data_IF_336363145165
#
_entry.id   IF_336363145165
#
_cell.length_a   1.000
_cell.length_b   1.000
_cell.length_c   1.000
_cell.angle_alpha   90.00
_cell.angle_beta   90.00
_cell.angle_gamma   90.00
#
_symmetry.space_group_name_H-M   'P 1'
#
loop_
_entity.id
_entity.type
_entity.pdbx_description
1 polymer ?
#
# COMPACT_ATOMS: atom_id res chain seq x y z
N UNK A 1 -1.42 14.26 -11.51
CA UNK A 1 -1.31 13.42 -9.87
C UNK A 1 -2.17 12.67 -9.51
N UNK A 2 -3.60 13.66 -9.27
CA UNK A 2 -5.16 12.78 -8.66
C UNK A 2 -5.59 11.82 -9.68
N UNK A 3 -5.43 11.76 -10.87
CA UNK A 3 -5.32 10.36 -11.90
C UNK A 3 -4.47 9.32 -11.50
N UNK A 4 -3.11 9.97 -10.99
CA UNK A 4 -2.40 8.93 -11.30
C UNK A 4 -2.56 7.84 -9.98
N UNK A 5 -2.81 8.74 -9.08
CA UNK A 5 -3.54 8.24 -7.23
C UNK A 5 -4.51 7.29 -7.64
N UNK A 6 -5.64 7.98 -8.48
CA UNK A 6 -6.86 7.23 -8.72
C UNK A 6 -7.00 5.35 -9.24
N UNK A 7 -5.93 6.04 -10.21
CA UNK A 7 -5.42 4.79 -10.79
C UNK A 7 -4.70 3.61 -10.20
N UNK A 8 -3.57 4.03 -9.67
CA UNK A 8 -3.14 3.05 -8.50
C UNK A 8 -4.01 2.52 -7.28
N UNK A 9 -4.60 3.54 -6.59
CA UNK A 9 -5.91 2.84 -5.91
C UNK A 9 -6.75 2.03 -6.13
N UNK A 10 -7.62 2.47 -7.76
CA UNK A 10 -8.38 1.47 -7.81
C UNK A 10 -7.47 0.04 -8.37
N UNK A 11 -6.65 -0.30 -8.88
CA UNK A 11 -5.47 -0.83 -9.36
C UNK A 11 -5.15 -1.90 -8.02
N UNK A 12 -4.76 -1.34 -6.80
CA UNK A 12 -4.77 -2.02 -5.77
C UNK A 12 -5.80 -2.93 -4.70
N UNK A 13 -7.10 -1.85 -5.02
CA UNK A 13 -8.57 -2.22 -4.86
C UNK A 13 -8.78 -3.63 -5.68
N UNK A 14 -8.48 -3.86 -6.59
CA UNK A 14 -8.70 -4.84 -7.89
C UNK A 14 -7.89 -6.46 -6.96
N UNK A 15 -6.71 -6.21 -6.40
CA UNK A 15 -5.54 -7.48 -7.00
C UNK A 15 -5.26 -7.44 -5.57
N UNK A 16 -5.31 -6.89 -4.43
CA UNK A 16 -4.53 -7.16 -3.47
C UNK A 16 -5.48 -7.36 -2.39
N UNK A 17 -5.04 -8.10 -0.85
CA UNK A 17 -6.06 -8.94 -0.16
C UNK A 17 -5.37 -8.26 0.89
N UNK A 18 -4.23 -7.72 1.51
CA UNK A 18 -3.82 -7.15 2.25
C UNK A 18 -4.63 -5.92 2.95
N UNK A 19 -5.41 -5.11 2.42
CA UNK A 19 -5.71 -4.01 2.87
C UNK A 19 -7.58 -4.35 3.75
N UNK A 20 -7.97 -5.59 3.33
CA UNK A 20 -9.19 -5.82 3.61
C UNK A 20 -8.79 -7.22 4.97
N UNK A 21 -7.56 -7.02 5.64
CA UNK A 21 -7.62 -7.78 7.30
C UNK A 21 -8.90 -7.95 8.14
N UNK A 22 -9.05 -8.57 8.75
CA UNK A 22 -10.11 -8.59 9.49
C UNK A 22 -10.46 -7.46 10.46
N UNK A 23 -9.39 -6.71 10.91
CA UNK A 23 -9.48 -5.48 11.77
C UNK A 23 -8.41 -4.30 11.71
N UNK A 24 -9.04 -3.45 11.87
CA UNK A 24 -8.89 -1.97 11.82
C UNK A 24 -7.11 -1.50 11.93
N UNK A 25 -7.08 -2.24 12.92
CA UNK A 25 -5.13 -1.94 13.42
C UNK A 25 -4.73 -2.76 12.37
N UNK A 26 -5.18 -4.19 11.59
CA UNK A 26 -4.05 -5.14 10.72
C UNK A 26 -4.61 -4.28 9.45
N UNK A 27 -5.27 -3.71 9.15
CA UNK A 27 -5.16 -3.00 7.77
C UNK A 27 -4.76 -1.56 7.67
N UNK A 28 -4.57 -1.28 8.97
CA UNK A 28 -3.39 0.31 9.19
C UNK A 28 -1.92 -0.35 8.93
N UNK A 29 -1.79 -1.35 9.54
CA UNK A 29 -0.51 -2.35 9.72
C UNK A 29 0.23 -2.37 8.15
N UNK A 30 -0.60 -3.04 7.55
CA UNK A 30 -0.23 -3.32 6.08
C UNK A 30 -0.72 -2.68 5.28
N UNK A 31 -1.36 -1.54 5.42
CA UNK A 31 -1.57 -0.50 4.14
C UNK A 31 -0.09 0.62 4.39
N UNK A 32 0.27 0.63 5.78
CA UNK A 32 1.18 1.52 5.76
C UNK A 32 2.67 0.92 5.83
N UNK A 33 3.06 -0.35 6.12
CA UNK A 33 3.98 -1.21 5.94
C UNK A 33 4.34 -2.01 4.38
N UNK A 34 3.26 -2.05 3.93
CA UNK A 34 3.73 -2.73 2.71
C UNK A 34 3.74 -0.98 1.70
N UNK A 35 2.85 0.02 1.83
CA UNK A 35 3.04 0.50 0.74
C UNK A 35 4.69 1.77 1.26
N UNK A 36 5.01 1.86 2.07
CA UNK A 36 6.47 2.40 2.59
C UNK A 36 7.25 1.75 1.96
N UNK A 37 7.34 0.33 2.73
CA UNK A 37 8.29 -0.62 1.54
C UNK A 37 8.03 -0.60 0.28
N UNK A 38 6.61 -0.49 -0.40
CA UNK A 38 6.76 0.08 -2.10
C UNK A 38 7.57 1.03 -2.05
N UNK A 39 7.27 2.23 -2.06
CA UNK A 39 7.71 3.98 -1.90
C UNK A 39 9.61 3.55 -2.28
N UNK A 40 10.05 2.97 -1.17
CA UNK A 40 11.56 2.54 -0.75
C UNK A 40 12.35 1.94 -2.09
N UNK A 41 11.45 0.94 -2.71
CA UNK A 41 11.83 0.01 -3.56
C UNK A 41 11.54 0.04 -4.97
N UNK A 42 10.78 1.49 -5.20
CA UNK A 42 10.86 2.34 -6.04
C UNK A 42 11.24 3.68 -6.67
N UNK A 43 11.93 4.09 -5.05
CA UNK A 43 13.29 5.21 -5.03
C UNK A 43 14.48 4.53 -5.19
N UNK A 44 14.26 3.35 -4.63
CA UNK A 44 16.06 3.28 -4.35
C UNK A 44 16.50 1.78 -4.63
N UNK A 45 15.49 1.10 -5.42
CA UNK A 45 15.68 0.11 -5.66
C UNK A 45 15.94 -1.28 -4.86
N UNK A 46 16.32 -0.76 -3.21
CA UNK A 46 16.47 -1.86 -2.43
C UNK A 46 14.92 -1.48 -1.03
N UNK A 47 15.44 -2.07 -0.34
CA UNK A 47 14.53 -2.32 0.98
C UNK A 47 14.93 -2.09 2.49
N UNK A 48 15.01 -1.17 3.26
CA UNK A 48 15.91 -0.56 4.42
C UNK A 48 15.09 -1.59 5.80
N UNK A 49 13.90 -2.20 5.33
CA UNK A 49 12.90 -2.92 6.72
C UNK A 49 14.02 -3.49 7.74
N UNK A 50 13.74 -3.52 8.34
CA UNK A 50 14.52 -4.76 9.56
C UNK A 50 14.52 -6.41 9.15
N UNK A 51 14.92 -7.32 10.07
CA UNK A 51 15.23 -8.68 10.49
C UNK A 51 13.50 -9.21 10.82
N UNK A 52 12.72 -8.50 10.99
CA UNK A 52 11.73 -9.21 11.54
C UNK A 52 10.58 -9.80 10.95
N UNK A 53 10.03 -10.58 11.33
CA UNK A 53 9.22 -11.57 10.10
C UNK A 53 7.70 -10.77 9.59
N UNK A 54 7.40 -9.84 10.29
CA UNK A 54 6.78 -8.78 9.79
C UNK A 54 7.16 -8.08 8.37
N UNK A 55 8.61 -7.50 8.80
CA UNK A 55 9.45 -6.68 7.92
C UNK A 55 9.44 -7.76 6.89
N UNK A 56 9.77 -9.05 6.98
CA UNK A 56 10.06 -9.55 5.75
C UNK A 56 8.75 -10.24 4.73
N UNK A 57 8.06 -9.79 5.27
CA UNK A 57 5.83 -9.99 4.88
C UNK A 57 5.80 -8.84 4.22
N UNK A 58 6.42 -7.06 4.73
CA UNK A 58 5.90 -5.99 3.90
C UNK A 58 7.01 -5.82 2.90
N UNK A 59 8.35 -6.50 2.36
CA UNK A 59 8.65 -6.58 1.59
C UNK A 59 8.97 -7.63 0.58
N UNK A 60 7.89 -8.75 1.29
CA UNK A 60 7.67 -9.74 0.22
C UNK A 60 6.39 -9.00 -0.88
N UNK A 61 5.47 -8.44 -0.26
CA UNK A 61 4.44 -7.68 -0.47
C UNK A 61 4.19 -6.93 -1.46
N UNK A 62 5.44 -5.90 -1.10
CA UNK A 62 5.56 -4.85 -1.76
C UNK A 62 6.61 -5.44 -3.08
N UNK A 63 7.38 -6.21 -3.29
CA UNK A 63 7.72 -6.76 -4.29
C UNK A 63 7.34 -6.56 -5.10
N UNK A 64 6.17 -7.75 -4.77
CA UNK A 64 4.99 -8.10 -5.56
C UNK A 64 4.35 -7.31 -6.26
N UNK A 65 4.22 -6.10 -5.63
CA UNK A 65 3.31 -4.69 -6.01
C UNK A 65 4.24 -3.64 -6.91
N UNK A 66 5.43 -3.50 -6.52
CA UNK A 66 6.36 -2.91 -7.76
C UNK A 66 6.93 -3.37 -8.80
N UNK A 67 6.34 -5.10 -8.91
CA UNK A 67 6.61 -5.60 -10.03
C UNK A 67 5.81 -5.31 -10.94
N UNK A 68 4.30 -5.64 -10.42
CA UNK A 68 3.03 -4.93 -10.84
C UNK A 68 2.77 -3.94 -11.39
N UNK A 69 2.75 -3.20 -10.60
CA UNK A 69 2.99 -1.66 -11.07
C UNK A 69 3.57 -1.20 -12.25
N UNK A 70 4.82 -1.31 -12.24
CA UNK A 70 5.87 -1.13 -13.03
C UNK A 70 5.82 -1.73 -14.59
N UNK A 71 4.49 -3.26 -14.72
CA UNK A 71 4.57 -3.65 -15.66
C UNK A 71 3.13 -2.81 -16.13
N UNK A 72 2.16 -2.78 -15.42
CA UNK A 72 0.88 -2.45 -16.06
C UNK A 72 0.93 -0.62 -15.96
N UNK A 73 1.57 -0.14 -15.24
CA UNK A 73 1.03 1.45 -14.96
C UNK A 73 2.18 2.13 -15.17
N UNK A 74 2.05 2.48 -16.22
CA UNK A 74 3.78 3.29 -17.40
C UNK A 74 3.70 4.50 -16.46
N UNK A 75 2.97 5.00 -16.19
CA UNK A 75 3.28 6.37 -15.53
C UNK A 75 4.13 6.50 -14.67
N UNK A 76 3.94 5.68 -13.61
CA UNK A 76 5.30 5.41 -12.46
C UNK A 76 6.66 5.47 -13.01
N UNK A 77 7.13 4.89 -14.26
CA UNK A 77 8.66 5.05 -14.54
C UNK A 77 8.69 6.58 -14.91
N UNK A 78 7.53 7.44 -15.37
CA UNK A 78 7.92 9.13 -15.50
C UNK A 78 8.33 9.91 -14.02
N UNK A 79 8.15 8.90 -13.01
CA UNK A 79 8.04 10.19 -11.40
C UNK A 79 9.04 9.81 -10.91
N UNK A 80 9.85 11.12 -10.34
CA UNK A 80 10.56 11.21 -9.84
C UNK A 80 10.59 11.05 -7.74
N UNK A 81 11.28 10.92 -7.07
CA UNK A 81 11.60 9.92 -5.76
C UNK A 81 10.12 11.65 -5.24
N UNK A 82 10.17 12.48 -5.42
CA UNK A 82 8.96 13.54 -4.70
C UNK A 82 8.16 13.43 -4.72
N UNK A 83 7.64 12.74 -6.87
CA UNK A 83 5.98 11.98 -7.20
C UNK A 83 5.67 10.98 -6.99
N UNK A 84 6.85 9.86 -6.35
CA UNK A 84 6.22 8.75 -5.79
C UNK A 84 6.21 8.77 -4.51
N UNK A 85 6.29 9.55 -3.37
CA UNK A 85 6.23 9.82 -2.51
C UNK A 85 4.65 10.45 -1.86
N UNK A 86 5.07 11.78 -3.03
CA UNK A 86 3.40 11.82 -2.50
C UNK A 86 1.96 11.14 -2.89
N UNK A 87 2.36 10.40 -4.22
CA UNK A 87 1.59 9.21 -4.84
C UNK A 87 1.08 8.35 -3.70
N UNK A 88 2.38 7.78 -2.86
CA UNK A 88 1.92 6.63 -2.11
C UNK A 88 1.15 7.34 -0.85
N UNK A 89 1.72 8.48 -0.78
CA UNK A 89 1.04 9.09 0.57
C UNK A 89 -0.50 9.14 0.40
N UNK A 90 -0.68 10.34 -0.54
CA UNK A 90 -2.34 9.91 -1.00
C UNK A 90 -3.05 8.62 -1.25
N UNK A 91 -2.25 7.96 -1.81
CA UNK A 91 -3.23 6.24 -1.96
C UNK A 91 -3.03 5.49 -0.47
N UNK A 92 -2.15 5.88 0.33
CA UNK A 92 -2.15 5.03 1.55
C UNK A 92 -3.89 6.47 2.52
N UNK A 93 -3.65 7.58 2.10
CA UNK A 93 -4.74 8.07 2.60
C UNK A 93 -5.85 7.77 2.58
N UNK A 94 -6.07 7.42 0.78
CA UNK A 94 -7.76 7.11 0.22
C UNK A 94 -7.62 5.45 0.72
N UNK A 95 -6.60 5.14 1.05
CA UNK A 95 -7.22 3.22 1.00
C UNK A 95 -7.55 3.26 2.46
N UNK A 96 -7.08 3.91 3.54
CA UNK A 96 -7.41 3.94 5.25
C UNK A 96 -8.76 4.96 5.52
N UNK A 97 -9.16 5.74 4.40
CA UNK A 97 -10.09 6.22 3.78
C UNK A 97 -11.78 5.46 4.06
N UNK A 98 -11.51 4.75 2.85
CA UNK A 98 -12.40 4.11 2.39
C UNK A 98 -12.24 2.07 3.02
N UNK A 99 -10.82 1.73 3.47
CA UNK A 99 -11.16 0.43 4.00
C UNK A 99 -11.30 0.87 5.97
N UNK A 100 -11.00 1.47 6.64
CA UNK A 100 -11.06 1.80 7.75
C UNK A 100 -11.89 2.48 8.36
N UNK A 101 -11.62 4.02 7.76
CA UNK A 101 -12.77 4.97 8.37
C UNK A 101 -13.94 5.12 7.67
N UNK A 102 -14.57 4.82 6.71
CA UNK A 102 -15.86 5.04 6.30
C UNK A 102 -16.25 3.81 5.80
N UNK A 103 -15.80 2.34 6.51
CA UNK A 103 -16.24 1.72 5.69
C UNK A 103 -17.60 1.24 6.91
N UNK A 104 -18.86 0.64 6.30
CA UNK A 104 -19.68 -0.22 7.33
C UNK A 104 -19.74 -1.51 7.86
N UNK A 105 -18.42 -1.81 8.05
CA UNK A 105 -17.64 -3.11 8.84
C UNK A 105 -17.77 -2.97 10.17
N UNK A 106 -18.73 -3.18 11.01
CA UNK A 106 -18.68 -3.22 12.53
C UNK A 106 -17.79 -4.25 13.23
N UNK A 107 -17.17 -5.20 12.30
CA UNK A 107 -16.59 -6.24 13.14
C UNK A 107 -15.18 -5.37 12.87
N UNK A 108 -14.55 -4.43 12.46
CA UNK A 108 -13.07 -4.19 12.37
C UNK A 108 -12.52 -3.87 13.73
N UNK A 109 -13.37 -3.35 14.44
CA UNK A 109 -13.10 -2.86 15.98
C UNK A 109 -12.93 -3.94 16.98
N UNK A 110 -13.49 -5.28 16.46
CA UNK A 110 -13.90 -6.07 17.87
C UNK A 110 -12.67 -6.88 18.32
N UNK A 111 -12.42 -6.40 19.56
CA UNK A 111 -11.21 -7.02 20.74
C UNK A 111 -10.53 -8.42 19.96
N UNK A 112 -11.70 -9.05 19.73
CA UNK A 112 -11.35 -10.83 20.08
C UNK A 112 -11.30 -10.79 18.18
N UNK A 113 -10.38 -12.19 17.94
CA UNK A 113 -10.55 -12.29 16.34
C UNK A 113 -11.39 -13.80 16.60
#
# INVERSE_FOLDING_TARGET
MEENVTELYKYIQQKYLWQFYSRSWDRENNINGILSATEELLITSKCSLGDSLTDKHYYSEAKIVVKDIKRDLKFIEGLNEKGIKELIDKVKEKLIGVTVTNTLNGELNVKFY
#
